data_IF_671016150347
#
_entry.id   IF_671016150347
#
_cell.length_a   1.000
_cell.length_b   1.000
_cell.length_c   1.000
_cell.angle_alpha   90.00
_cell.angle_beta   90.00
_cell.angle_gamma   90.00
#
_symmetry.space_group_name_H-M   'P 1'
#
loop_
_entity.id
_entity.type
_entity.pdbx_description
1 polymer ?
#
# COMPACT_ATOMS: atom_id res chain seq x y z
N UNK A 1 -43.98 -29.07 -54.01
CA UNK A 1 -44.35 -27.92 -53.41
C UNK A 1 -42.93 -28.21 -52.17
N UNK A 2 -42.15 -27.47 -52.15
CA UNK A 2 -41.99 -26.98 -51.37
C UNK A 2 -42.29 -25.76 -50.03
N UNK A 3 -41.96 -26.17 -48.96
CA UNK A 3 -42.39 -25.24 -47.93
C UNK A 3 -41.67 -24.10 -47.28
N UNK A 4 -42.33 -22.67 -47.54
CA UNK A 4 -41.62 -21.52 -47.62
C UNK A 4 -41.57 -21.38 -46.03
N UNK A 5 -40.22 -21.67 -45.44
CA UNK A 5 -39.64 -21.38 -44.16
C UNK A 5 -39.36 -19.89 -43.77
N UNK A 6 -39.63 -19.31 -42.70
CA UNK A 6 -39.30 -17.53 -43.26
C UNK A 6 -37.99 -17.73 -41.92
N UNK A 7 -37.20 -16.23 -42.61
CA UNK A 7 -35.71 -16.62 -41.97
C UNK A 7 -36.04 -16.20 -40.72
N UNK A 8 -35.48 -16.91 -39.63
CA UNK A 8 -34.97 -17.03 -38.34
C UNK A 8 -34.45 -15.19 -37.93
N UNK A 9 -34.59 -14.79 -37.42
CA UNK A 9 -34.47 -13.17 -36.65
C UNK A 9 -32.74 -13.99 -36.30
N UNK A 10 -32.12 -12.47 -36.55
CA UNK A 10 -30.77 -12.80 -36.25
C UNK A 10 -30.39 -12.23 -34.90
N UNK A 11 -29.83 -12.69 -34.30
CA UNK A 11 -29.23 -12.87 -32.60
C UNK A 11 -28.76 -11.59 -32.48
N UNK A 12 -29.26 -10.44 -31.46
CA UNK A 12 -28.75 -9.18 -31.01
C UNK A 12 -27.21 -9.32 -31.32
N UNK A 13 -26.72 -8.07 -31.79
CA UNK A 13 -25.33 -7.61 -32.22
C UNK A 13 -24.44 -7.23 -30.11
N UNK A 14 -23.69 -7.58 -30.20
CA UNK A 14 -23.04 -7.26 -28.93
C UNK A 14 -22.97 -5.95 -28.56
N UNK A 15 -22.68 -5.57 -27.45
CA UNK A 15 -22.51 -4.39 -27.32
C UNK A 15 -21.04 -3.82 -28.12
N UNK A 16 -20.97 -2.87 -28.94
CA UNK A 16 -19.89 -2.15 -29.15
C UNK A 16 -18.93 -1.66 -27.95
N UNK A 17 -17.57 -2.33 -28.04
CA UNK A 17 -16.70 -1.75 -26.12
C UNK A 17 -16.87 0.16 -26.80
N UNK A 18 -17.07 0.97 -25.71
CA UNK A 18 -17.55 2.05 -25.67
C UNK A 18 -15.78 2.86 -26.09
N UNK A 19 -15.97 3.78 -27.05
CA UNK A 19 -15.09 4.29 -27.85
C UNK A 19 -14.13 5.57 -26.43
N UNK A 20 -13.17 5.34 -26.13
CA UNK A 20 -12.25 5.90 -24.85
C UNK A 20 -13.01 7.24 -25.07
N UNK A 21 -13.84 8.30 -24.02
CA UNK A 21 -14.03 9.24 -24.25
C UNK A 21 -13.23 10.22 -24.47
N UNK A 22 -12.69 11.05 -25.71
CA UNK A 22 -11.64 11.93 -25.83
C UNK A 22 -12.21 13.12 -25.15
N UNK A 23 -12.91 13.73 -24.29
CA UNK A 23 -13.04 14.53 -24.30
C UNK A 23 -12.69 14.82 -22.17
N UNK A 24 -12.70 13.58 -21.55
CA UNK A 24 -11.89 13.57 -19.84
C UNK A 24 -10.18 13.78 -20.21
N UNK A 25 -9.64 13.38 -21.21
CA UNK A 25 -8.12 13.32 -21.25
C UNK A 25 -7.97 14.74 -21.97
N UNK A 26 -8.88 15.82 -21.72
CA UNK A 26 -8.32 17.15 -22.15
C UNK A 26 -8.13 18.20 -21.13
N UNK A 27 -9.20 17.79 -19.88
CA UNK A 27 -9.04 18.52 -18.41
C UNK A 27 -7.98 18.16 -17.85
N UNK A 28 -7.43 16.92 -17.93
CA UNK A 28 -6.46 16.38 -16.84
C UNK A 28 -5.12 17.17 -17.69
N UNK A 29 -4.80 17.63 -18.98
CA UNK A 29 -4.01 17.58 -19.66
C UNK A 29 -3.84 19.59 -19.30
N UNK A 30 -4.68 19.82 -19.16
CA UNK A 30 -4.86 21.00 -19.04
C UNK A 30 -4.65 21.46 -17.17
N UNK A 31 -5.31 20.51 -16.48
CA UNK A 31 -4.63 21.12 -15.08
C UNK A 31 -3.39 20.49 -14.91
N UNK A 32 -2.68 19.28 -15.44
CA UNK A 32 -1.63 18.96 -15.94
C UNK A 32 -0.23 20.22 -15.86
N UNK A 33 -0.57 20.85 -17.08
CA UNK A 33 0.43 22.10 -17.27
C UNK A 33 -0.10 23.38 -16.59
N UNK A 34 -1.33 23.83 -15.53
CA UNK A 34 -1.38 24.67 -14.54
C UNK A 34 -0.22 24.38 -13.71
N UNK A 35 -0.49 23.59 -13.04
CA UNK A 35 0.29 23.00 -11.83
C UNK A 35 1.63 22.97 -11.92
N UNK A 36 2.23 22.58 -13.18
CA UNK A 36 3.35 22.50 -13.77
C UNK A 36 3.80 23.86 -13.19
N UNK A 37 3.28 24.45 -14.42
CA UNK A 37 3.20 26.14 -14.51
C UNK A 37 3.52 26.81 -13.00
N UNK A 38 2.50 26.33 -12.15
CA UNK A 38 2.39 26.92 -10.79
C UNK A 38 3.91 26.61 -9.79
N UNK A 39 4.46 24.81 -10.05
CA UNK A 39 5.73 24.84 -9.65
C UNK A 39 6.97 25.16 -9.90
N UNK A 40 7.18 25.72 -11.09
CA UNK A 40 7.77 26.08 -11.90
C UNK A 40 8.18 27.50 -11.09
N UNK A 41 6.97 28.46 -11.58
CA UNK A 41 6.83 29.62 -10.88
C UNK A 41 7.37 29.95 -8.93
N UNK A 42 7.17 28.38 -8.61
CA UNK A 42 7.15 28.41 -6.96
C UNK A 42 8.63 28.57 -7.07
N UNK A 43 9.54 27.43 -7.63
CA UNK A 43 10.86 27.46 -7.75
C UNK A 43 11.53 28.78 -8.17
N UNK A 44 10.85 29.66 -9.04
CA UNK A 44 11.65 30.55 -9.10
C UNK A 44 11.78 31.45 -7.90
N UNK A 45 10.37 31.56 -7.60
CA UNK A 45 10.47 32.49 -6.54
C UNK A 45 11.21 31.79 -4.96
N UNK A 46 11.13 30.76 -5.00
CA UNK A 46 12.32 30.42 -3.66
C UNK A 46 14.04 30.51 -4.47
N UNK A 47 14.17 30.28 -5.37
CA UNK A 47 15.40 30.71 -5.86
C UNK A 47 15.69 32.35 -5.80
N UNK A 48 15.08 33.42 -5.77
CA UNK A 48 14.69 34.61 -5.36
C UNK A 48 14.67 34.74 -4.10
N UNK A 49 14.60 33.75 -3.12
CA UNK A 49 14.56 34.56 -2.10
C UNK A 49 15.73 33.66 -1.07
N UNK A 50 16.17 32.66 -1.90
CA UNK A 50 18.04 32.31 -1.73
C UNK A 50 18.79 33.64 -2.04
N UNK A 51 18.40 34.44 -3.41
CA UNK A 51 19.32 35.26 -3.36
C UNK A 51 19.17 36.23 -2.39
N UNK A 52 17.92 36.46 -2.09
CA UNK A 52 18.13 37.61 -1.54
C UNK A 52 18.67 37.22 0.31
N UNK A 53 18.72 36.01 0.59
CA UNK A 53 19.30 35.79 1.96
C UNK A 53 20.75 35.80 1.66
N UNK A 54 21.32 35.74 0.59
CA UNK A 54 22.86 35.76 0.46
C UNK A 54 23.47 37.18 0.30
N UNK A 55 22.44 37.89 -0.34
CA UNK A 55 22.33 39.60 -0.23
C UNK A 55 22.19 40.03 1.19
N UNK A 56 21.45 39.64 2.01
CA UNK A 56 21.27 39.63 3.63
C UNK A 56 22.80 39.61 4.09
N UNK A 57 23.21 38.19 4.14
CA UNK A 57 24.46 37.66 4.57
C UNK A 57 25.53 38.76 4.15
N UNK A 58 25.94 39.47 2.37
CA UNK A 58 26.72 39.84 2.59
C UNK A 58 26.77 41.66 3.17
N UNK A 59 25.37 42.10 3.08
CA UNK A 59 25.02 43.58 3.90
C UNK A 59 25.08 43.39 5.42
N UNK A 60 24.94 42.67 6.14
CA UNK A 60 25.42 41.70 7.50
C UNK A 60 26.74 42.47 7.71
N UNK A 61 27.59 41.60 6.93
CA UNK A 61 29.43 42.34 6.63
C UNK A 61 29.81 43.20 5.85
N UNK A 62 28.91 44.63 5.50
CA UNK A 62 29.66 45.27 4.55
C UNK A 62 28.59 46.77 5.15
N UNK A 63 28.73 47.90 5.42
CA UNK A 63 28.32 49.26 5.89
C UNK A 63 27.75 50.20 4.72
N UNK A 64 26.14 49.58 3.83
CA UNK A 64 25.55 49.84 3.27
C UNK A 64 24.70 51.22 3.78
N UNK A 65 24.72 52.39 3.28
CA UNK A 65 23.31 53.13 4.26
C UNK A 65 22.40 52.76 4.05
N UNK A 66 21.65 53.41 5.16
CA UNK A 66 20.88 52.54 5.80
C UNK A 66 18.94 52.93 5.35
N UNK A 67 19.50 54.08 4.11
CA UNK A 67 18.11 54.34 3.30
C UNK A 67 17.80 52.73 2.00
N UNK A 68 19.18 52.44 1.11
CA UNK A 68 19.11 51.92 0.78
C UNK A 68 18.73 49.92 1.57
N UNK A 69 19.42 50.00 2.61
CA UNK A 69 18.87 48.86 3.31
C UNK A 69 16.94 48.45 3.50
N UNK A 70 16.85 49.64 4.12
CA UNK A 70 15.28 49.42 3.98
C UNK A 70 14.65 49.41 3.17
N UNK A 71 14.68 50.13 1.91
CA UNK A 71 14.12 49.67 0.37
C UNK A 71 14.19 48.95 -0.27
N UNK A 72 15.67 47.48 0.06
CA UNK A 72 15.59 45.94 0.27
C UNK A 72 14.62 45.05 1.08
N UNK A 73 15.15 45.63 2.48
CA UNK A 73 13.56 45.04 3.30
C UNK A 73 12.56 44.90 2.98
N UNK A 74 11.68 46.74 2.08
CA UNK A 74 10.59 46.20 1.93
C UNK A 74 10.25 45.41 1.10
N UNK A 75 11.12 45.49 0.19
CA UNK A 75 11.47 44.45 -1.20
C UNK A 75 10.87 42.80 -1.07
N UNK A 76 11.80 42.99 0.58
CA UNK A 76 11.76 41.27 1.11
C UNK A 76 10.46 41.01 1.36
N UNK A 77 9.53 41.87 1.81
CA UNK A 77 8.90 42.35 3.06
C UNK A 77 7.77 41.40 1.76
N UNK A 78 7.42 42.21 0.44
CA UNK A 78 6.85 42.26 -0.43
C UNK A 78 7.01 40.81 -1.30
N UNK A 79 8.37 40.13 -1.71
CA UNK A 79 8.47 38.79 -2.09
C UNK A 79 7.64 37.75 -1.62
N UNK A 80 8.05 37.60 0.10
CA UNK A 80 7.52 36.88 1.13
C UNK A 80 5.77 36.90 1.29
N UNK A 81 5.33 37.74 0.95
CA UNK A 81 3.74 37.78 0.62
C UNK A 81 3.62 37.45 -0.30
N UNK A 82 3.82 37.47 -1.81
CA UNK A 82 3.66 36.76 -2.70
C UNK A 82 4.04 35.25 -2.90
N UNK A 83 4.88 35.27 -2.15
CA UNK A 83 5.50 33.53 -2.16
C UNK A 83 3.88 33.36 -0.97
N UNK A 84 3.82 33.94 0.03
CA UNK A 84 2.43 32.86 1.58
C UNK A 84 1.52 32.80 -0.12
N UNK A 85 1.08 34.04 -0.71
CA UNK A 85 -0.22 34.04 -1.34
C UNK A 85 0.18 32.75 -2.36
N UNK A 86 0.74 32.40 -3.22
CA UNK A 86 0.84 31.33 -3.75
C UNK A 86 0.82 30.03 -3.40
N UNK A 87 1.39 29.71 -2.04
CA UNK A 87 1.42 28.86 -1.15
C UNK A 87 -0.10 28.88 -0.71
N UNK A 88 -0.85 29.43 -0.63
CA UNK A 88 -2.42 29.55 -0.34
C UNK A 88 -2.87 29.10 -1.32
N UNK A 89 -2.69 29.36 -2.29
CA UNK A 89 -3.27 28.95 -3.72
C UNK A 89 -3.22 27.43 -4.18
N UNK A 90 -1.72 26.97 -4.00
CA UNK A 90 -1.79 25.94 -3.64
C UNK A 90 -2.17 24.92 -2.97
N UNK A 91 -2.35 25.31 -1.63
CA UNK A 91 -3.03 24.50 -0.60
C UNK A 91 -4.56 24.36 -0.71
N UNK A 92 -5.17 25.39 -1.08
CA UNK A 92 -6.69 25.59 -1.89
C UNK A 92 -6.65 24.52 -3.21
N UNK A 93 -5.98 24.47 -4.19
CA UNK A 93 -5.67 22.98 -5.18
C UNK A 93 -5.57 21.81 -4.76
N UNK A 94 -5.16 21.67 -3.76
CA UNK A 94 -4.60 20.32 -3.12
C UNK A 94 -5.92 20.10 -2.37
N UNK A 95 -6.68 20.98 -1.63
CA UNK A 95 -8.10 20.64 -0.49
C UNK A 95 -9.16 20.21 -1.85
N UNK A 96 -9.05 20.65 -3.20
CA UNK A 96 -9.81 20.37 -4.13
C UNK A 96 -9.96 19.40 -4.63
N UNK A 97 -8.74 18.77 -5.00
CA UNK A 97 -8.14 17.37 -5.55
C UNK A 97 -8.38 16.65 -4.44
N UNK A 98 -8.17 16.93 -3.03
CA UNK A 98 -8.25 15.70 -2.36
C UNK A 98 -9.78 15.65 -2.03
N UNK A 99 -11.20 16.50 -2.10
CA UNK A 99 -12.24 16.51 -2.13
C UNK A 99 -12.73 15.61 -3.41
N UNK A 100 -12.06 15.84 -4.68
CA UNK A 100 -12.53 15.18 -5.88
C UNK A 100 -12.28 13.87 -5.51
N UNK A 101 -11.05 13.24 -5.58
CA UNK A 101 -10.65 12.13 -5.08
C UNK A 101 -11.58 11.42 -4.47
N UNK A 102 -11.67 11.80 -3.12
CA UNK A 102 -12.80 11.29 -2.23
C UNK A 102 -14.08 10.68 -2.73
N UNK A 103 -14.65 11.92 -3.68
CA UNK A 103 -15.77 11.87 -4.58
C UNK A 103 -15.55 11.09 -5.56
N UNK A 104 -14.50 10.46 -6.37
CA UNK A 104 -14.29 9.45 -7.29
C UNK A 104 -14.66 8.30 -6.64
N UNK A 105 -14.19 8.04 -4.88
CA UNK A 105 -13.71 6.83 -4.10
C UNK A 105 -15.47 6.52 -4.29
N UNK A 106 -16.17 7.46 -3.52
CA UNK A 106 -17.50 6.76 -3.13
C UNK A 106 -18.59 6.61 -4.80
N UNK A 107 -18.32 7.59 -5.96
CA UNK A 107 -18.66 6.72 -6.80
C UNK A 107 -18.47 5.56 -7.34
N UNK A 108 -16.74 4.91 -7.10
CA UNK A 108 -16.60 3.47 -7.53
C UNK A 108 -17.14 2.75 -6.52
N UNK A 109 -17.64 3.06 -4.91
CA UNK A 109 -17.49 2.14 -3.96
C UNK A 109 -19.55 1.89 -4.46
N UNK A 110 -20.13 3.05 -4.99
CA UNK A 110 -21.61 2.97 -5.45
C UNK A 110 -21.55 2.01 -6.76
N UNK A 111 -20.56 2.02 -7.39
CA UNK A 111 -20.70 1.22 -8.93
C UNK A 111 -20.30 -0.15 -8.43
N UNK A 112 -19.36 -0.37 -7.72
CA UNK A 112 -18.90 -1.61 -7.61
C UNK A 112 -20.14 -2.25 -6.71
N UNK A 113 -21.03 -1.87 -5.73
CA UNK A 113 -22.26 -2.30 -5.22
C UNK A 113 -23.41 -2.67 -5.99
N UNK A 114 -23.48 -1.40 -7.36
CA UNK A 114 -24.43 -2.06 -8.17
C UNK A 114 -24.02 -3.54 -8.64
N UNK A 115 -22.91 -3.24 -9.34
CA UNK A 115 -22.33 -4.61 -9.85
C UNK A 115 -22.66 -5.81 -9.12
N UNK A 116 -22.13 -5.59 -7.91
CA UNK A 116 -22.73 -6.95 -6.79
C UNK A 116 -23.78 -7.24 -6.59
N UNK A 117 -24.58 -6.66 -6.74
CA UNK A 117 -26.24 -6.60 -6.99
C UNK A 117 -26.62 -7.16 -8.20
N UNK A 118 -25.82 -7.00 -9.30
CA UNK A 118 -26.34 -7.09 -10.86
C UNK A 118 -26.05 -8.70 -10.98
N UNK A 119 -24.56 -8.96 -10.19
CA UNK A 119 -23.87 -10.63 -10.68
C UNK A 119 -24.54 -11.45 -9.72
N UNK A 120 -25.36 -10.98 -8.19
CA UNK A 120 -25.83 -12.07 -7.22
C UNK A 120 -27.18 -11.85 -8.21
N UNK A 121 -27.96 -10.66 -8.56
CA UNK A 121 -29.24 -11.40 -9.44
C UNK A 121 -29.30 -12.29 -10.51
N UNK A 122 -28.09 -12.21 -11.25
CA UNK A 122 -27.94 -13.47 -12.25
C UNK A 122 -27.77 -14.55 -11.92
N UNK A 123 -26.90 -14.89 -11.09
CA UNK A 123 -26.81 -15.58 -10.34
C UNK A 123 -27.76 -16.89 -9.74
N UNK A 124 -28.75 -15.84 -8.50
CA UNK A 124 -30.50 -16.34 -8.86
C UNK A 124 -31.03 -16.72 -9.75
N UNK A 125 -31.09 -15.96 -10.94
CA UNK A 125 -31.71 -16.29 -12.01
C UNK A 125 -31.22 -17.94 -13.12
N UNK A 126 -29.86 -17.91 -12.90
CA UNK A 126 -29.44 -19.59 -13.13
C UNK A 126 -29.16 -20.52 -12.30
N UNK A 127 -29.22 -20.05 -10.95
CA UNK A 127 -29.62 -20.86 -9.70
C UNK A 127 -31.67 -21.84 -10.06
N UNK A 128 -32.41 -20.67 -10.27
CA UNK A 128 -33.75 -21.18 -10.85
C UNK A 128 -33.69 -21.76 -11.51
N UNK A 129 -33.11 -21.14 -12.82
CA UNK A 129 -33.72 -21.90 -14.49
C UNK A 129 -32.83 -23.20 -14.24
N UNK A 130 -31.85 -23.26 -13.60
CA UNK A 130 -31.54 -25.14 -13.05
C UNK A 130 -32.31 -26.17 -12.46
N UNK A 131 -33.03 -25.26 -11.14
CA UNK A 131 -33.88 -26.52 -10.82
C UNK A 131 -35.29 -26.42 -11.49
N UNK A 132 -35.45 -25.27 -12.47
CA UNK A 132 -36.42 -25.35 -13.42
C UNK A 132 -36.25 -26.70 -14.02
N UNK A 133 -35.29 -26.96 -14.76
CA UNK A 133 -35.01 -27.97 -15.24
C UNK A 133 -34.91 -29.04 -14.92
N UNK A 134 -34.23 -29.65 -13.99
CA UNK A 134 -34.03 -30.68 -12.84
C UNK A 134 -35.36 -31.28 -12.72
N UNK A 135 -36.44 -29.95 -12.73
CA UNK A 135 -37.98 -30.64 -12.31
C UNK A 135 -38.80 -31.20 -13.62
N UNK A 136 -37.99 -30.58 -15.05
CA UNK A 136 -38.74 -30.91 -16.03
C UNK A 136 -38.05 -32.61 -16.18
N UNK A 137 -36.85 -32.50 -16.12
CA UNK A 137 -36.65 -33.97 -16.74
C UNK A 137 -37.20 -35.07 -15.45
N UNK A 138 -37.57 -35.03 -14.32
CA UNK A 138 -38.12 -35.36 -13.31
C UNK A 138 -39.30 -36.19 -13.81
N UNK A 139 -40.58 -35.53 -14.53
CA UNK A 139 -41.87 -35.66 -14.80
C UNK A 139 -41.86 -37.00 -16.03
N UNK A 140 -40.72 -37.20 -16.56
CA UNK A 140 -40.65 -38.12 -17.97
C UNK A 140 -40.42 -39.77 -18.09
N UNK A 141 -39.83 -39.97 -16.82
CA UNK A 141 -39.78 -41.45 -15.93
C UNK A 141 -40.85 -42.52 -15.52
N UNK A 142 -42.44 -41.73 -15.59
CA UNK A 142 -43.38 -42.48 -15.12
C UNK A 142 -44.27 -42.74 -16.14
N UNK A 143 -44.39 -43.52 -17.12
CA UNK A 143 -44.82 -44.98 -18.05
C UNK A 143 -44.01 -45.82 -18.65
N UNK A 144 -44.62 -46.94 -18.87
CA UNK A 144 -43.89 -48.45 -18.59
C UNK A 144 -43.37 -49.04 -17.60
N UNK A 145 -43.74 -49.72 -17.11
CA UNK A 145 -43.48 -50.46 -15.56
C UNK A 145 -44.51 -51.85 -15.37
N UNK A 146 -45.28 -52.01 -16.32
CA UNK A 146 -46.33 -52.95 -16.05
C UNK A 146 -46.45 -53.67 -17.74
N UNK A 147 -45.46 -55.00 -17.89
CA UNK A 147 -46.01 -56.20 -18.73
C UNK A 147 -44.71 -57.56 -18.22
N UNK A 148 -44.86 -58.36 -17.04
CA UNK A 148 -44.93 -59.66 -16.88
C UNK A 148 -44.47 -60.54 -17.90
N UNK A 149 -43.10 -61.30 -17.78
CA UNK A 149 -42.78 -62.27 -18.07
C UNK A 149 -42.36 -63.55 -17.23
N UNK A 150 -42.67 -64.71 -16.81
CA UNK A 150 -42.42 -65.33 -15.94
C UNK A 150 -41.82 -66.70 -16.71
N UNK A 151 -40.22 -67.19 -16.06
CA UNK A 151 -39.80 -68.53 -16.89
C UNK A 151 -37.99 -68.58 -16.19
N UNK A 152 -38.06 -69.11 -15.27
CA UNK A 152 -37.74 -70.52 -14.54
C UNK A 152 -36.92 -71.14 -15.50
N UNK A 153 -35.62 -71.58 -14.89
CA UNK A 153 -34.73 -72.61 -15.14
C UNK A 153 -33.08 -72.02 -14.65
N UNK A 154 -32.98 -72.41 -13.33
CA UNK A 154 -32.15 -73.96 -12.92
C UNK A 154 -30.89 -74.00 -13.47
N UNK A 155 -30.04 -74.00 -12.84
CA UNK A 155 -27.74 -74.45 -13.39
C UNK A 155 -27.48 -73.27 -12.47
N UNK A 156 -26.73 -73.93 -11.66
CA UNK A 156 -25.64 -74.31 -10.91
C UNK A 156 -24.21 -74.49 -11.95
N UNK A 157 -23.63 -73.36 -11.98
CA UNK A 157 -22.16 -74.42 -11.68
C UNK A 157 -21.19 -73.42 -10.82
N UNK A 158 -20.42 -73.87 -9.82
CA UNK A 158 -19.23 -73.57 -9.23
C UNK A 158 -17.97 -73.57 -10.87
N UNK A 159 -16.96 -72.01 -10.79
CA UNK A 159 -16.05 -72.50 -10.91
C UNK A 159 -14.98 -71.23 -10.08
N UNK A 160 -13.83 -71.80 -9.61
CA UNK A 160 -12.89 -71.57 -9.27
C UNK A 160 -11.80 -70.68 -10.00
N UNK A 161 -11.07 -70.29 -10.08
CA UNK A 161 -9.85 -69.14 -11.19
C UNK A 161 -9.29 -68.33 -10.85
N UNK A 162 -8.71 -68.72 -9.47
CA UNK A 162 -7.26 -67.71 -9.67
C UNK A 162 -6.37 -67.51 -10.43
N UNK A 163 -5.82 -66.30 -10.54
CA UNK A 163 -4.59 -66.38 -12.31
C UNK A 163 -4.29 -65.15 -11.73
N UNK A 164 -2.96 -64.78 -10.48
CA UNK A 164 -1.79 -63.94 -10.48
C UNK A 164 -1.51 -63.96 -11.82
N UNK A 165 -1.36 -62.82 -13.06
CA UNK A 165 -0.04 -62.41 -13.78
C UNK A 165 0.14 -61.00 -13.46
N UNK A 166 1.78 -60.61 -13.06
CA UNK A 166 2.43 -60.07 -13.27
C UNK A 166 2.47 -59.22 -14.81
N UNK A 167 2.75 -57.64 -14.99
CA UNK A 167 3.89 -57.08 -15.46
C UNK A 167 3.68 -56.16 -16.80
N UNK A 168 3.76 -54.82 -16.50
CA UNK A 168 4.36 -53.68 -17.31
C UNK A 168 3.67 -53.45 -18.69
N UNK A 169 3.98 -51.91 -18.52
CA UNK A 169 4.16 -50.90 -19.68
C UNK A 169 3.22 -51.02 -21.34
N UNK A 170 2.93 -49.52 -21.19
CA UNK A 170 2.32 -48.84 -22.38
C UNK A 170 1.65 -47.82 -22.75
N UNK A 171 2.35 -46.30 -22.05
CA UNK A 171 2.11 -45.35 -22.33
C UNK A 171 1.29 -45.05 -23.81
N UNK A 172 0.58 -44.61 -23.17
CA UNK A 172 -0.14 -43.13 -24.23
C UNK A 172 -1.38 -42.21 -24.24
N UNK A 173 -1.22 -41.28 -23.88
CA UNK A 173 -2.02 -40.55 -24.25
C UNK A 173 -3.45 -40.19 -23.73
N UNK A 174 -3.78 -39.00 -23.23
CA UNK A 174 -5.42 -39.12 -23.57
C UNK A 174 -5.59 -37.84 -22.26
N UNK A 175 -6.25 -36.74 -22.39
CA UNK A 175 -6.78 -36.01 -22.30
C UNK A 175 -7.99 -36.00 -21.46
N UNK A 176 -8.04 -34.86 -20.11
CA UNK A 176 -9.67 -34.70 -19.59
C UNK A 176 -10.58 -35.19 -18.86
N UNK A 177 -10.31 -34.69 -17.73
CA UNK A 177 -11.53 -34.67 -16.15
C UNK A 177 -11.38 -34.55 -14.76
N UNK A 178 -11.82 -33.28 -14.24
CA UNK A 178 -13.20 -33.42 -13.85
C UNK A 178 -12.95 -34.06 -12.58
N UNK A 179 -12.35 -33.14 -11.33
CA UNK A 179 -12.50 -33.69 -10.17
C UNK A 179 -13.26 -32.63 -9.35
N UNK A 180 -14.56 -32.94 -8.76
CA UNK A 180 -15.23 -32.28 -7.80
C UNK A 180 -15.07 -32.22 -6.51
N UNK A 181 -14.64 -30.93 -6.41
CA UNK A 181 -14.21 -30.84 -4.67
C UNK A 181 -15.52 -30.01 -4.20
N UNK A 182 -16.70 -30.49 -3.47
CA UNK A 182 -17.52 -30.33 -3.15
C UNK A 182 -17.16 -29.36 -1.38
N UNK A 183 -17.28 -28.07 -1.61
CA UNK A 183 -16.91 -27.69 -0.33
C UNK A 183 -18.46 -26.68 0.32
N UNK A 184 -19.28 -27.36 1.20
CA UNK A 184 -20.44 -26.87 1.69
C UNK A 184 -19.92 -25.86 2.84
N UNK A 185 -20.37 -24.41 2.89
CA UNK A 185 -20.32 -24.11 3.71
C UNK A 185 -20.69 -22.07 3.56
N UNK A 186 -22.09 -21.82 3.42
CA UNK A 186 -22.49 -20.62 3.32
C UNK A 186 -22.87 -20.10 4.95
N UNK A 187 -22.68 -19.08 5.25
CA UNK A 187 -23.36 -18.32 6.66
C UNK A 187 -24.09 -17.28 6.10
N UNK A 188 -25.29 -17.16 6.96
CA UNK A 188 -26.37 -17.00 6.39
C UNK A 188 -25.82 -14.74 6.76
N UNK A 189 -26.70 -13.93 6.02
CA UNK A 189 -26.92 -12.93 6.73
C UNK A 189 -28.78 -12.36 7.00
N UNK A 190 -28.83 -12.35 8.27
CA UNK A 190 -30.03 -11.75 8.86
C UNK A 190 -30.57 -10.66 8.41
N UNK A 191 -32.14 -10.84 7.43
CA UNK A 191 -32.40 -9.76 6.93
C UNK A 191 -33.25 -8.73 7.87
N UNK A 192 -33.09 -7.40 8.13
CA UNK A 192 -33.32 -6.41 9.07
C UNK A 192 -34.10 -5.20 7.47
N UNK A 193 -35.57 -5.92 7.54
CA UNK A 193 -36.18 -5.05 6.41
C UNK A 193 -36.16 -3.49 7.37
N UNK A 194 -35.89 -2.25 7.16
CA UNK A 194 -36.87 -1.17 7.67
C UNK A 194 -37.03 -0.29 6.12
N UNK A 195 -38.39 -0.18 5.92
CA UNK A 195 -38.77 0.89 4.25
C UNK A 195 -38.51 2.07 5.03
N UNK A 196 -38.58 2.84 4.43
CA UNK A 196 -38.55 4.27 4.52
C UNK A 196 -38.84 4.99 3.10
N UNK A 197 -39.73 5.77 3.08
CA UNK A 197 -40.52 6.59 1.92
C UNK A 197 -39.56 7.69 0.95
N UNK A 198 -40.23 7.13 -0.33
CA UNK A 198 -40.04 8.42 -1.26
C UNK A 198 -39.40 10.29 -0.51
N UNK A 199 -38.87 10.78 -1.17
CA UNK A 199 -39.47 12.39 -1.68
C UNK A 199 -38.07 12.94 -2.42
N UNK A 200 -38.16 13.05 -3.92
CA UNK A 200 -37.34 14.09 -4.89
C UNK A 200 -37.99 15.32 -4.60
N UNK A 201 -36.44 16.18 -4.61
CA UNK A 201 -36.72 17.44 -5.70
C UNK A 201 -35.92 17.62 -6.44
N UNK A 202 -35.90 18.01 -8.03
CA UNK A 202 -36.87 18.81 -8.65
C UNK A 202 -35.90 19.91 -8.78
N UNK A 203 -35.38 19.98 -9.80
CA UNK A 203 -34.45 21.25 -10.89
C UNK A 203 -35.34 22.29 -11.08
N UNK A 204 -34.27 23.38 -10.24
CA UNK A 204 -34.61 24.86 -11.11
C UNK A 204 -33.10 25.62 -11.11
N UNK A 205 -33.25 26.00 -12.84
CA UNK A 205 -32.10 26.99 -13.08
C UNK A 205 -31.91 28.46 -12.27
N UNK A 206 -31.14 28.72 -12.20
CA UNK A 206 -30.85 30.40 -11.79
C UNK A 206 -29.28 30.16 -12.63
N UNK A 207 -29.71 31.54 -13.72
CA UNK A 207 -28.11 32.22 -13.93
C UNK A 207 -27.36 33.18 -13.05
N UNK A 208 -26.18 33.52 -13.45
CA UNK A 208 -24.94 33.53 -12.25
C UNK A 208 -25.77 35.75 -12.48
N UNK A 209 -25.24 36.40 -11.59
CA UNK A 209 -25.44 37.59 -10.77
C UNK A 209 -24.05 37.80 -10.22
N UNK A 210 -23.27 39.09 -10.69
CA UNK A 210 -21.82 39.37 -10.51
C UNK A 210 -22.19 40.24 -8.80
N UNK A 211 -20.76 40.40 -8.19
CA UNK A 211 -20.52 41.65 -7.95
C UNK A 211 -19.58 41.69 -6.30
N UNK A 212 -18.50 42.20 -6.80
CA UNK A 212 -17.58 43.18 -5.08
C UNK A 212 -17.38 42.08 -3.88
N UNK A 213 -16.37 41.74 -3.36
CA UNK A 213 -15.09 42.88 -3.50
C UNK A 213 -16.03 43.11 -1.52
N UNK A 214 -15.18 42.44 -0.82
CA UNK A 214 -14.83 42.88 0.79
C UNK A 214 -13.73 42.22 1.28
N UNK A 215 -12.97 42.83 1.66
CA UNK A 215 -11.74 42.49 2.58
C UNK A 215 -12.15 42.94 4.15
N UNK A 216 -11.88 42.40 5.17
CA UNK A 216 -11.12 42.87 6.49
C UNK A 216 -10.11 42.79 6.79
N UNK A 217 -8.81 43.78 6.81
CA UNK A 217 -8.31 43.94 7.89
C UNK A 217 -7.92 43.38 9.01
N UNK A 218 -7.29 43.67 9.73
CA UNK A 218 -6.70 43.53 11.08
C UNK A 218 -6.95 42.12 11.68
N UNK A 219 -6.11 41.67 12.66
CA UNK A 219 -5.17 42.11 13.89
C UNK A 219 -4.11 41.62 14.25
N UNK A 220 -2.91 41.97 14.61
CA UNK A 220 -1.91 41.57 15.48
C UNK A 220 -1.80 41.58 16.28
N UNK A 221 -1.93 40.51 17.39
CA UNK A 221 -1.68 40.19 18.42
C UNK A 221 0.14 39.78 18.73
N UNK A 222 0.89 40.37 19.00
CA UNK A 222 2.25 40.29 19.89
C UNK A 222 1.87 39.50 21.37
N UNK A 223 1.96 38.10 21.09
CA UNK A 223 2.77 37.51 22.48
C UNK A 223 3.87 37.25 22.65
N UNK A 224 4.91 37.90 23.12
CA UNK A 224 6.21 38.10 24.07
C UNK A 224 6.07 36.79 24.54
N UNK A 225 7.13 36.00 25.15
CA UNK A 225 7.98 35.62 26.35
C UNK A 225 7.25 34.39 27.25
N UNK A 226 7.88 33.16 27.28
CA UNK A 226 8.52 32.63 28.72
C UNK A 226 9.12 31.34 28.01
N UNK A 227 10.45 31.65 28.45
CA UNK A 227 11.37 30.81 28.80
C UNK A 227 11.12 29.78 29.78
N UNK A 228 11.42 28.88 30.52
CA UNK A 228 11.66 28.54 31.87
C UNK A 228 12.91 27.30 31.71
N UNK A 229 14.62 27.78 32.39
CA UNK A 229 15.56 27.16 32.21
C UNK A 229 14.83 26.21 33.71
N UNK A 230 14.87 24.66 33.56
CA UNK A 230 15.39 23.53 34.32
C UNK A 230 17.16 23.18 34.51
N UNK A 231 17.65 23.37 35.35
CA UNK A 231 19.10 22.24 35.67
C UNK A 231 18.34 21.29 36.33
N UNK A 232 18.58 19.90 35.63
CA UNK A 232 18.52 18.78 36.55
C UNK A 232 19.74 18.38 36.96
N UNK A 233 20.41 18.15 37.94
CA UNK A 233 21.18 18.02 38.68
C UNK A 233 21.75 16.65 38.45
N UNK A 234 22.32 15.95 38.27
CA UNK A 234 22.91 14.27 38.04
C UNK A 234 23.89 14.44 39.72
N UNK A 235 22.79 13.31 40.26
CA UNK A 235 23.19 12.74 41.69
C UNK A 235 24.05 11.69 41.16
N UNK A 236 25.14 10.89 41.43
CA UNK A 236 26.06 10.16 41.19
C UNK A 236 25.87 8.79 42.57
N UNK A 237 25.21 7.99 42.49
CA UNK A 237 25.50 6.51 43.20
C UNK A 237 25.99 5.69 43.25
N UNK A 238 26.78 5.62 43.58
CA UNK A 238 28.08 4.67 43.70
C UNK A 238 27.09 3.69 44.92
N UNK A 239 27.11 2.05 43.92
CA UNK A 239 26.68 1.26 45.33
C UNK A 239 27.28 -0.26 45.24
N UNK A 240 28.27 -0.82 46.03
CA UNK A 240 29.28 -1.63 45.67
C UNK A 240 28.85 -3.21 45.55
N UNK A 241 29.86 -3.91 45.23
CA UNK A 241 28.65 -5.35 44.88
C UNK A 241 28.84 -6.43 45.30
N UNK A 242 27.69 -7.23 45.00
CA UNK A 242 28.24 -8.79 45.62
C UNK A 242 28.22 -9.64 44.71
N UNK A 243 28.98 -10.99 45.41
CA UNK A 243 29.55 -11.73 44.50
C UNK A 243 28.56 -12.91 44.95
N UNK A 244 28.22 -13.65 43.69
CA UNK A 244 27.55 -15.11 43.82
C UNK A 244 27.81 -15.52 42.91
N UNK A 245 28.04 -17.33 43.01
CA UNK A 245 28.47 -18.60 42.58
C UNK A 245 27.76 -19.54 41.79
N UNK A 246 27.98 -19.56 40.64
CA UNK A 246 26.80 -20.88 39.55
C UNK A 246 26.34 -21.59 40.37
N UNK A 247 25.24 -21.63 40.96
CA UNK A 247 24.29 -23.44 40.74
C UNK A 247 23.72 -23.95 40.04
N UNK A 248 23.94 -24.72 38.81
CA UNK A 248 23.59 -25.11 37.83
C UNK A 248 22.19 -26.22 38.35
N UNK A 249 20.98 -25.79 38.06
CA UNK A 249 20.10 -26.56 37.84
C UNK A 249 19.45 -25.89 36.20
N UNK A 250 19.09 -27.33 35.52
CA UNK A 250 18.46 -27.55 33.96
C UNK A 250 17.10 -27.24 34.14
N UNK A 251 16.46 -27.06 33.82
CA UNK A 251 14.92 -27.00 33.08
C UNK A 251 14.78 -26.65 31.78
N UNK A 252 14.21 -27.00 30.98
CA UNK A 252 14.13 -26.45 29.24
C UNK A 252 12.65 -25.71 29.36
N UNK A 253 12.87 -24.74 29.73
CA UNK A 253 12.14 -23.72 29.31
C UNK A 253 12.59 -22.79 27.80
N UNK A 254 11.74 -23.11 26.87
CA UNK A 254 11.72 -22.53 25.66
C UNK A 254 11.98 -21.12 25.43
N UNK A 255 13.37 -20.41 25.68
CA UNK A 255 13.61 -19.14 25.60
C UNK A 255 13.67 -18.93 24.38
N UNK A 256 12.92 -18.76 23.39
CA UNK A 256 12.12 -18.25 21.83
C UNK A 256 12.07 -16.94 22.07
N UNK A 257 12.75 -16.29 22.80
CA UNK A 257 12.94 -14.96 22.98
C UNK A 257 13.92 -13.89 22.32
N UNK A 258 15.01 -14.76 21.78
CA UNK A 258 15.96 -14.51 21.03
C UNK A 258 15.94 -12.61 21.05
N UNK A 259 16.62 -12.01 22.16
CA UNK A 259 16.93 -10.37 21.74
C UNK A 259 16.71 -9.91 20.33
N UNK A 260 16.26 -9.30 20.06
CA UNK A 260 16.05 -8.78 18.87
C UNK A 260 17.33 -7.97 18.71
N UNK A 261 18.14 -8.31 17.37
CA UNK A 261 19.33 -7.51 17.19
C UNK A 261 19.46 -6.07 17.62
N UNK A 262 19.73 -5.00 18.29
CA UNK A 262 19.36 -4.03 18.47
C UNK A 262 20.16 -3.13 18.18
N UNK A 263 19.80 -2.24 16.92
CA UNK A 263 20.32 -1.35 16.58
C UNK A 263 20.80 -0.37 18.00
N UNK A 264 21.91 -0.08 17.89
CA UNK A 264 22.37 0.44 19.25
C UNK A 264 22.91 1.86 18.75
N UNK A 265 21.94 2.72 19.30
CA UNK A 265 21.88 4.08 18.91
C UNK A 265 23.05 5.27 18.39
N UNK A 266 23.56 5.27 17.13
CA UNK A 266 24.61 6.11 17.22
C UNK A 266 25.02 7.66 18.14
N UNK A 267 26.24 7.04 18.55
CA UNK A 267 26.65 7.55 20.01
C UNK A 267 27.20 9.04 19.55
N UNK A 268 27.14 10.45 20.00
CA UNK A 268 28.44 11.58 19.74
C UNK A 268 29.39 11.38 19.58
N UNK A 269 30.32 10.03 20.15
CA UNK A 269 31.34 10.17 19.69
C UNK A 269 31.62 9.14 18.42
N UNK A 270 30.59 8.67 18.07
CA UNK A 270 30.90 7.67 16.67
C UNK A 270 30.29 8.56 15.25
N UNK A 271 29.38 9.84 16.02
CA UNK A 271 29.65 10.84 14.61
C UNK A 271 30.88 11.61 14.86
N UNK A 272 31.63 12.34 15.36
CA UNK A 272 32.93 12.98 15.84
C UNK A 272 33.75 12.60 15.31
N UNK A 273 33.80 11.07 14.94
CA UNK A 273 34.74 10.40 14.40
C UNK A 273 34.76 10.35 12.47
N UNK A 274 33.48 10.91 12.16
CA UNK A 274 32.66 10.62 11.26
C UNK A 274 33.24 12.30 10.08
N UNK A 275 34.48 12.99 10.23
CA UNK A 275 34.83 13.97 9.84
C UNK A 275 34.21 14.25 8.35
N UNK A 276 33.80 13.00 7.84
CA UNK A 276 33.19 13.72 5.77
C UNK A 276 31.71 13.93 5.88
N UNK A 277 31.05 13.63 7.01
CA UNK A 277 29.51 13.62 6.53
C UNK A 277 29.36 15.67 7.03
N UNK A 278 28.84 16.53 6.46
CA UNK A 278 28.78 17.42 6.82
C UNK A 278 27.64 17.42 7.67
N UNK A 279 27.71 19.40 8.37
CA UNK A 279 27.43 20.23 9.58
C UNK A 279 25.71 19.65 9.84
N UNK A 280 25.14 19.61 8.64
CA UNK A 280 23.76 18.88 8.37
C UNK A 280 23.18 17.83 8.82
N UNK A 281 23.78 16.75 9.46
CA UNK A 281 23.61 15.87 9.70
C UNK A 281 23.16 15.60 11.23
N UNK A 282 22.47 15.85 11.69
CA UNK A 282 22.25 15.95 13.16
C UNK A 282 21.96 14.09 14.19
N UNK A 283 22.41 14.07 15.47
CA UNK A 283 22.70 12.89 16.12
C UNK A 283 20.91 12.40 16.32
N UNK A 284 20.40 13.43 16.32
CA UNK A 284 18.81 12.83 16.43
C UNK A 284 18.00 12.43 15.27
N UNK A 285 18.31 13.04 14.30
CA UNK A 285 17.80 12.47 12.91
C UNK A 285 19.08 10.91 12.31
N UNK A 286 19.62 10.70 12.73
CA UNK A 286 20.40 9.83 12.48
C UNK A 286 19.65 8.30 13.43
N UNK A 287 19.62 9.08 14.45
CA UNK A 287 18.95 7.56 15.58
C UNK A 287 17.62 7.61 14.82
N UNK A 288 16.70 9.12 15.10
CA UNK A 288 15.25 8.40 14.28
C UNK A 288 15.60 7.76 13.29
N UNK A 289 16.17 7.96 12.09
CA UNK A 289 16.38 7.42 11.25
C UNK A 289 16.54 5.68 10.94
N UNK A 290 17.69 5.22 12.40
CA UNK A 290 17.55 4.01 12.33
C UNK A 290 16.83 3.06 13.00
N UNK A 291 15.72 3.66 14.03
CA UNK A 291 14.50 3.11 14.41
C UNK A 291 13.48 3.39 13.07
N UNK A 292 13.44 3.94 12.24
CA UNK A 292 12.49 3.98 11.10
C UNK A 292 12.87 2.46 10.69
N UNK A 293 14.04 2.39 10.13
CA UNK A 293 14.57 1.26 9.78
C UNK A 293 14.65 -0.19 10.58
N UNK A 294 15.26 0.09 11.55
CA UNK A 294 14.64 -1.11 12.34
C UNK A 294 12.78 -1.36 12.52
N UNK A 295 12.26 -0.48 12.46
CA UNK A 295 10.91 -0.67 12.55
C UNK A 295 10.51 -1.63 10.72
N UNK A 296 10.86 -1.08 9.91
CA UNK A 296 10.79 -1.31 8.25
C UNK A 296 11.13 -3.08 8.51
N UNK A 297 12.74 -3.04 8.54
CA UNK A 297 13.12 -4.40 8.75
C UNK A 297 12.16 -5.52 9.61
N UNK A 298 11.44 -4.96 11.28
CA UNK A 298 10.76 -5.86 11.80
C UNK A 298 9.36 -6.31 11.06
N UNK A 299 9.19 -5.68 10.59
CA UNK A 299 7.96 -5.82 9.69
C UNK A 299 7.95 -6.88 9.05
N UNK A 300 9.09 -6.82 7.96
CA UNK A 300 9.55 -7.50 6.76
C UNK A 300 9.65 -8.51 7.57
N UNK A 301 10.41 -9.29 8.57
CA UNK A 301 11.11 -10.36 8.99
C UNK A 301 9.78 -11.08 9.63
N UNK A 302 8.82 -9.92 10.34
CA UNK A 302 7.33 -10.63 10.47
C UNK A 302 6.59 -11.12 9.84
N UNK A 303 6.58 -10.96 8.65
CA UNK A 303 5.93 -10.79 7.41
C UNK A 303 5.95 -12.46 6.58
N UNK A 304 7.77 -12.61 6.56
CA UNK A 304 8.02 -13.37 6.05
C UNK A 304 8.29 -14.51 7.19
N UNK A 305 8.39 -14.78 8.47
CA UNK A 305 7.77 -15.62 9.29
C UNK A 305 6.69 -16.09 9.15
N UNK A 306 5.28 -14.97 9.14
CA UNK A 306 4.50 -15.35 8.42
C UNK A 306 3.73 -16.14 7.48
N UNK A 307 4.79 -15.91 6.49
CA UNK A 307 4.33 -16.54 5.43
C UNK A 307 5.13 -17.94 5.26
N UNK A 308 6.39 -18.03 6.06
CA UNK A 308 7.28 -19.64 5.66
C UNK A 308 6.46 -20.14 6.87
N UNK A 309 6.04 -20.23 8.14
CA UNK A 309 5.28 -21.25 9.12
C UNK A 309 4.07 -21.83 8.38
N UNK A 310 3.55 -21.71 7.52
CA UNK A 310 2.51 -22.67 7.36
C UNK A 310 1.28 -22.79 8.02
N UNK A 311 1.19 -22.11 9.03
CA UNK A 311 0.51 -22.11 9.98
C UNK A 311 -0.75 -21.07 9.56
N UNK A 312 -2.11 -21.18 8.53
CA UNK A 312 -2.80 -20.42 8.39
C UNK A 312 -4.56 -20.36 9.60
N UNK A 313 -4.11 -21.23 10.55
CA UNK A 313 -4.98 -21.63 11.71
C UNK A 313 -5.09 -20.47 12.66
N UNK A 314 -6.09 -19.21 13.08
CA UNK A 314 -6.37 -18.72 14.03
C UNK A 314 -5.83 -17.21 13.31
N UNK A 315 -5.53 -17.25 12.28
CA UNK A 315 -5.50 -15.44 11.87
C UNK A 315 -7.18 -14.52 12.06
N UNK A 316 -6.79 -13.47 12.47
CA UNK A 316 -7.74 -12.72 12.73
C UNK A 316 -8.04 -11.93 11.86
N UNK A 317 -9.38 -11.12 11.40
CA UNK A 317 -9.46 -10.44 10.63
C UNK A 317 -8.37 -9.25 10.16
N UNK A 318 -8.30 -8.45 11.11
CA UNK A 318 -7.11 -7.73 10.97
C UNK A 318 -5.97 -8.04 10.42
N UNK A 319 -5.00 -9.11 10.93
CA UNK A 319 -4.05 -10.16 10.48
C UNK A 319 -4.59 -10.53 9.11
N UNK A 320 -5.55 -10.76 8.07
CA UNK A 320 -5.79 -10.67 6.98
C UNK A 320 -5.68 -9.80 6.26
N UNK A 321 -6.74 -8.69 6.76
CA UNK A 321 -6.42 -7.03 6.06
C UNK A 321 -5.01 -6.75 5.95
N UNK A 322 -4.34 -6.81 6.46
CA UNK A 322 -2.58 -6.48 6.85
C UNK A 322 -1.88 -6.91 6.03
N UNK A 323 -2.60 -8.53 5.66
CA UNK A 323 -1.66 -9.52 4.76
C UNK A 323 -2.25 -9.06 2.96
N UNK A 324 -3.61 -8.50 2.91
CA UNK A 324 -3.98 -8.48 2.11
C UNK A 324 -3.25 -7.04 1.21
N UNK A 325 -3.36 -5.98 1.83
CA UNK A 325 -2.33 -4.45 1.61
C UNK A 325 -1.15 -4.68 1.17
N UNK A 326 -0.64 -5.82 2.05
CA UNK A 326 1.04 -6.61 2.37
C UNK A 326 0.93 -7.20 0.89
N UNK A 327 0.46 -8.02 0.97
CA UNK A 327 0.43 -8.98 -0.57
C UNK A 327 -0.16 -7.70 -1.66
N UNK A 328 -1.17 -6.92 -1.96
CA UNK A 328 -1.24 -6.08 -2.60
C UNK A 328 0.04 -5.09 -2.96
N UNK A 329 0.84 -4.28 -2.43
CA UNK A 329 2.04 -3.77 -2.46
C UNK A 329 3.01 -4.83 -2.71
N UNK A 330 3.05 -5.61 -2.15
CA UNK A 330 4.41 -6.88 -2.91
C UNK A 330 3.49 -7.17 -4.63
N UNK A 331 2.52 -7.14 -4.88
CA UNK A 331 1.69 -7.42 -6.22
C UNK A 331 2.31 -6.05 -7.27
N UNK A 332 1.89 -4.93 -6.53
CA UNK A 332 2.44 -3.93 -6.83
C UNK A 332 4.16 -3.52 -7.60
N UNK A 333 4.93 -4.26 -6.13
CA UNK A 333 6.00 -4.33 -6.89
C UNK A 333 6.30 -5.31 -7.64
N UNK A 334 5.59 -6.71 -7.64
CA UNK A 334 6.20 -7.44 -8.33
C UNK A 334 5.31 -7.78 -9.90
N UNK A 335 4.66 -6.25 -10.16
CA UNK A 335 4.34 -6.16 -11.61
C UNK A 335 5.41 -5.82 -12.38
N UNK A 336 6.51 -5.05 -11.88
CA UNK A 336 7.60 -4.58 -12.12
C UNK A 336 9.12 -4.99 -12.24
N UNK A 337 9.64 -5.80 -10.63
CA UNK A 337 10.84 -6.21 -10.28
C UNK A 337 9.97 -7.68 -9.31
N UNK A 338 10.48 -9.11 -9.82
CA UNK A 338 10.08 -9.94 -8.95
C UNK A 338 11.25 -9.65 -7.51
N UNK A 339 10.36 -9.77 -6.38
CA UNK A 339 11.45 -9.41 -4.99
C UNK A 339 12.47 -10.73 -5.14
N UNK A 340 12.28 -11.76 -5.93
CA UNK A 340 13.19 -12.64 -6.02
C UNK A 340 14.45 -12.26 -6.86
N UNK A 341 14.54 -11.08 -8.02
CA UNK A 341 15.64 -11.01 -8.64
C UNK A 341 16.52 -9.63 -7.06
N UNK A 342 15.47 -9.23 -6.64
CA UNK A 342 16.15 -8.77 -5.50
C UNK A 342 17.45 -9.19 -4.72
N UNK A 343 17.51 -10.58 -4.55
CA UNK A 343 17.89 -11.17 -3.29
C UNK A 343 19.34 -12.18 -4.08
N UNK A 344 20.30 -12.00 -3.37
CA UNK A 344 21.78 -12.30 -3.44
C UNK A 344 22.02 -13.28 -2.63
N UNK A 345 23.16 -13.51 -2.58
CA UNK A 345 24.04 -15.06 -2.19
C UNK A 345 23.92 -13.81 -0.88
N UNK A 346 24.90 -12.53 -0.58
CA UNK A 346 24.98 -12.08 -0.03
C UNK A 346 23.84 -11.49 1.50
N UNK A 347 22.32 -11.53 1.12
CA UNK A 347 21.07 -11.70 1.56
C UNK A 347 21.31 -13.13 2.54
N UNK A 348 21.63 -14.13 2.00
CA UNK A 348 21.03 -15.44 3.08
C UNK A 348 21.69 -14.83 4.36
N UNK A 349 20.25 -15.24 5.20
CA UNK A 349 21.03 -15.71 6.73
C UNK A 349 20.47 -14.15 7.32
N UNK A 350 20.56 -12.99 6.80
CA UNK A 350 20.97 -11.76 7.25
C UNK A 350 19.47 -11.16 7.10
N UNK A 351 18.90 -10.28 8.02
CA UNK A 351 18.06 -9.17 7.33
C UNK A 351 17.76 -7.96 6.48
N UNK A 352 17.61 -7.29 5.72
CA UNK A 352 17.68 -6.82 4.78
C UNK A 352 16.96 -6.07 4.10
N UNK A 353 16.56 -4.54 3.72
CA UNK A 353 16.20 -3.94 3.66
C UNK A 353 16.44 -3.24 1.91
N UNK A 354 15.42 -3.26 0.68
CA UNK A 354 15.52 -2.23 -0.23
C UNK A 354 15.63 -0.73 -0.57
N UNK A 355 16.11 0.00 -0.70
CA UNK A 355 16.11 1.39 -1.18
C UNK A 355 14.69 1.91 -1.16
N UNK A 356 13.86 0.75 -1.94
CA UNK A 356 13.04 1.78 -2.69
C UNK A 356 12.12 1.39 -1.57
N UNK A 357 11.55 0.49 -1.02
CA UNK A 357 11.31 0.06 0.99
C UNK A 357 10.97 0.93 2.23
N UNK A 358 12.97 1.68 1.83
CA UNK A 358 12.71 2.62 2.76
C UNK A 358 12.39 3.88 2.27
N UNK A 359 12.40 4.15 0.84
CA UNK A 359 11.55 5.64 0.69
C UNK A 359 10.05 5.01 0.37
N UNK A 360 9.72 4.45 0.65
CA UNK A 360 8.28 4.20 0.90
C UNK A 360 7.61 4.39 2.72
N UNK A 361 8.78 3.78 3.52
CA UNK A 361 8.15 3.19 4.30
C UNK A 361 8.73 4.10 5.76
N UNK A 362 10.06 4.89 5.19
CA UNK A 362 10.35 5.80 6.00
C UNK A 362 10.23 7.11 5.84
N UNK A 363 10.13 8.45 7.34
CA UNK A 363 10.08 9.74 7.23
C UNK A 363 10.97 10.45 6.83
N UNK A 364 12.29 9.96 6.96
CA UNK A 364 13.26 10.60 7.22
C UNK A 364 13.56 11.24 5.53
N UNK A 365 13.38 9.88 4.39
CA UNK A 365 13.03 10.50 3.22
C UNK A 365 12.63 11.73 2.14
N UNK A 366 11.57 12.15 3.18
CA UNK A 366 10.20 13.38 3.09
C UNK A 366 11.30 14.64 3.25
N UNK A 367 12.13 14.62 3.98
CA UNK A 367 13.47 15.71 3.98
C UNK A 367 14.44 16.00 2.98
N UNK A 368 14.35 14.94 2.08
CA UNK A 368 15.40 15.33 1.02
C UNK A 368 15.98 14.05 0.36
N UNK A 369 15.90 13.66 -0.49
CA UNK A 369 16.82 12.19 -1.32
C UNK A 369 18.26 12.41 -0.94
N UNK A 370 18.71 13.80 -1.08
CA UNK A 370 20.36 14.07 -0.49
C UNK A 370 20.97 14.16 0.76
N UNK A 371 19.77 14.30 1.45
CA UNK A 371 19.89 14.01 3.10
C UNK A 371 20.01 12.52 3.68
N UNK A 372 18.29 12.11 2.88
CA UNK A 372 18.37 10.51 2.93
C UNK A 372 19.23 9.90 3.01
N UNK A 373 20.44 9.65 1.28
CA UNK A 373 21.03 8.92 0.74
C UNK A 373 22.67 9.43 1.94
N UNK A 374 23.01 10.77 2.22
CA UNK A 374 23.63 10.61 3.19
C UNK A 374 23.89 10.15 4.45
N UNK A 375 22.13 10.21 5.15
CA UNK A 375 22.28 9.22 6.01
C UNK A 375 22.66 7.80 6.12
N UNK A 376 22.23 7.07 5.06
CA UNK A 376 22.51 5.64 4.37
C UNK A 376 23.90 5.68 4.52
N UNK A 377 24.67 6.35 3.81
CA UNK A 377 25.90 6.39 3.65
C UNK A 377 26.64 6.32 4.60
N UNK A 378 26.19 7.60 6.20
CA UNK A 378 26.93 7.54 7.38
C UNK A 378 26.82 6.05 8.21
N UNK A 379 25.68 5.69 8.03
CA UNK A 379 24.81 4.21 8.76
C UNK A 379 25.69 3.32 8.26
N UNK A 380 26.33 2.59 6.84
CA UNK A 380 27.06 2.63 6.14
C UNK A 380 28.78 2.83 6.70
N UNK A 381 29.31 3.37 7.10
CA UNK A 381 30.25 3.96 7.62
C UNK A 381 30.53 3.54 8.81
N UNK A 382 29.70 3.83 9.45
CA UNK A 382 29.16 3.18 11.09
C UNK A 382 29.02 1.88 11.09
N UNK A 383 29.00 0.79 10.05
CA UNK A 383 28.67 -0.31 9.96
C UNK A 383 27.57 -1.17 10.69
N UNK A 384 26.50 0.08 10.48
CA UNK A 384 25.44 -0.23 11.08
C UNK A 384 24.47 -1.16 10.07
N UNK A 385 24.85 -0.91 8.42
CA UNK A 385 24.24 -1.11 7.29
C UNK A 385 25.68 -1.21 6.50
N UNK A 386 25.22 -2.43 5.23
CA UNK A 386 25.73 -2.86 4.60
C UNK A 386 25.33 -2.51 3.04
N UNK A 387 25.89 -1.37 2.14
CA UNK A 387 25.31 -1.40 0.73
C UNK A 387 25.58 -2.66 0.11
N UNK A 388 24.61 -3.19 -0.73
CA UNK A 388 24.86 -4.77 -1.42
C UNK A 388 23.76 -4.15 -3.00
N UNK A 389 24.66 -4.25 -4.13
CA UNK A 389 23.94 -4.04 -5.26
C UNK A 389 23.03 -4.98 -5.19
N UNK A 390 21.88 -4.67 -5.35
CA UNK A 390 21.03 -5.63 -6.49
C UNK A 390 20.99 -6.17 -7.15
N UNK A 391 20.39 -7.34 -7.80
CA UNK A 391 20.87 -8.84 -9.47
C UNK A 391 20.55 -7.54 -10.27
N UNK A 392 19.22 -6.55 -10.52
CA UNK A 392 18.75 -5.53 -10.99
C UNK A 392 19.78 -4.45 -11.29
N UNK A 393 19.77 -4.06 -12.54
CA UNK A 393 20.17 -2.05 -12.92
C UNK A 393 19.86 -1.37 -12.14
N UNK A 394 20.69 -1.35 -11.17
CA UNK A 394 20.57 -0.07 -10.44
C UNK A 394 19.50 0.02 -8.97
N UNK A 395 19.46 -0.91 -8.30
CA UNK A 395 18.67 -1.51 -7.09
C UNK A 395 19.45 -1.41 -6.35
N UNK A 396 19.50 -0.79 -5.06
CA UNK A 396 20.32 -1.12 -4.21
C UNK A 396 19.48 -2.03 -2.57
N UNK A 397 20.36 -2.42 -1.93
CA UNK A 397 19.84 -3.09 -0.88
C UNK A 397 20.74 -2.75 0.16
N UNK A 398 20.29 -2.77 1.76
CA UNK A 398 20.82 -2.49 2.50
C UNK A 398 20.93 -3.54 3.40
N UNK A 399 22.18 -4.29 4.05
CA UNK A 399 22.21 -5.61 5.16
C UNK A 399 22.57 -4.76 6.49
N UNK A 400 21.33 -5.33 7.35
CA UNK A 400 21.42 -4.48 8.86
C UNK A 400 22.37 -5.64 9.16
N UNK A 401 23.08 -4.65 9.70
CA UNK A 401 24.14 -5.62 10.12
C UNK A 401 24.19 -5.49 12.09
N UNK A 402 23.34 -6.65 12.14
CA UNK A 402 23.16 -6.47 13.42
C UNK A 402 24.38 -7.49 14.63
N UNK A 403 24.55 -7.02 15.41
CA UNK A 403 25.50 -7.51 16.38
C UNK A 403 24.43 -8.79 16.92
N UNK A 404 25.36 -9.61 16.65
CA UNK A 404 24.64 -10.90 16.82
C UNK A 404 25.59 -11.44 18.23
#
# INVERSE_FOLDING_TARGET
MQPNIPPMPRPPEPPVPGRPNRSANRGTREAEELFAAALSSLAEDAAAVRQLSDVASLLAAGGADAGEQRERLTGLDRAIAAVETRVGALRQILNEEKAAVARFETILAEEASSQAELIGALLATMDRKRREEEQQDGHGQHRDSDAKTPGKEVGSDQNHGARHFNGADGSLIGSNSGEHHSYSGAPQPRSGRRALHARSPGVANAAPNSNSSRHPSQRIRNHARKKPNSSIETKNSSRDGENVNPTETGSCESEDGGDHPSFLPVTEEELRLQLRFGPHLCRYDINEALEEIREVVRKKTALDRSLGAGHQHGRTTNSLQRRFEYLRQRQRQNAGSSLEECETDAHRGHDWVSEQELRENCAFFRHGESTARATLQLLCSLKRLRQVPGRGSGVVTYLCLFAR
#
